data_IF_714088734021
#
_entry.id   IF_714088734021
#
_cell.length_a   1.000
_cell.length_b   1.000
_cell.length_c   1.000
_cell.angle_alpha   90.00
_cell.angle_beta   90.00
_cell.angle_gamma   90.00
#
_symmetry.space_group_name_H-M   'P 1'
#
loop_
_entity.id
_entity.type
_entity.pdbx_description
1 polymer ?
#
# COMPACT_ATOMS: atom_id res chain seq x y z
N UNK A 1 19.65 5.57 -14.41
CA UNK A 1 19.77 5.52 -12.45
C UNK A 1 20.94 5.39 -11.68
N UNK A 2 21.19 6.58 -11.24
CA UNK A 2 22.33 6.80 -10.05
C UNK A 2 22.42 5.75 -9.09
N UNK A 3 23.57 5.62 -8.80
CA UNK A 3 23.98 4.64 -7.56
C UNK A 3 22.73 5.02 -6.51
N UNK A 4 22.39 5.98 -6.02
CA UNK A 4 21.78 6.31 -4.89
C UNK A 4 20.14 5.53 -5.44
N UNK A 5 19.41 5.98 -6.19
CA UNK A 5 18.40 5.44 -6.87
C UNK A 5 18.26 3.73 -6.88
N UNK A 6 19.60 3.07 -7.26
CA UNK A 6 19.53 1.73 -6.94
C UNK A 6 19.20 1.37 -5.60
N UNK A 7 19.93 2.13 -4.85
CA UNK A 7 20.02 1.60 -3.40
C UNK A 7 18.71 1.78 -2.94
N UNK A 8 18.27 3.00 -2.74
CA UNK A 8 16.35 2.82 -2.64
C UNK A 8 15.76 1.81 -2.93
N UNK A 9 15.70 1.69 -4.75
CA UNK A 9 14.74 0.64 -5.18
C UNK A 9 15.39 -0.98 -4.63
N UNK A 10 16.25 -1.03 -4.48
CA UNK A 10 16.76 -2.25 -3.61
C UNK A 10 15.95 -1.99 -2.35
N UNK A 11 16.10 -1.68 -1.39
CA UNK A 11 15.77 -1.36 -0.06
C UNK A 11 14.02 -2.29 -0.27
N UNK A 12 13.47 -1.55 -1.09
CA UNK A 12 12.04 -2.12 -0.92
C UNK A 12 11.69 -3.84 -1.79
N UNK A 13 12.75 -3.80 -2.15
CA UNK A 13 12.57 -5.71 -2.52
C UNK A 13 13.05 -6.36 -1.30
N UNK A 14 14.41 -5.82 -0.55
CA UNK A 14 15.10 -6.61 0.16
C UNK A 14 13.76 -6.36 1.59
N UNK A 15 13.44 -5.50 1.54
CA UNK A 15 12.42 -5.56 2.70
C UNK A 15 10.80 -5.55 3.01
N UNK A 16 10.83 -6.16 1.42
CA UNK A 16 9.38 -6.39 0.70
C UNK A 16 8.63 -7.15 1.88
N UNK A 17 9.21 -8.06 2.36
CA UNK A 17 8.02 -9.74 3.42
C UNK A 17 7.70 -8.25 4.45
N UNK A 18 8.88 -7.39 5.32
CA UNK A 18 8.31 -7.00 6.22
C UNK A 18 7.25 -6.05 6.12
N UNK A 19 7.46 -5.03 4.86
CA UNK A 19 6.37 -4.25 4.04
C UNK A 19 5.28 -5.07 3.94
N UNK A 20 5.03 -6.02 3.42
CA UNK A 20 4.10 -7.06 3.10
C UNK A 20 3.19 -7.34 4.30
N UNK A 21 3.78 -7.14 5.30
CA UNK A 21 3.17 -7.68 6.78
C UNK A 21 2.83 -6.72 7.63
N UNK A 22 3.26 -5.09 7.68
CA UNK A 22 2.83 -4.06 7.69
C UNK A 22 1.87 -3.29 6.97
N UNK A 23 1.88 -3.43 5.72
CA UNK A 23 0.37 -3.47 5.12
C UNK A 23 -0.66 -4.26 5.19
N UNK A 24 -0.86 -5.35 5.33
CA UNK A 24 -1.53 -6.24 5.68
C UNK A 24 -2.39 -5.64 7.09
N UNK A 25 -1.75 -5.50 7.89
CA UNK A 25 -1.77 -5.15 9.08
C UNK A 25 -2.80 -4.14 9.73
N UNK A 26 -2.03 -2.83 8.58
CA UNK A 26 -2.31 -1.80 8.97
C UNK A 26 -3.41 -0.80 7.71
N UNK A 27 -2.96 -1.54 6.48
CA UNK A 27 -3.26 -0.64 5.52
C UNK A 27 -4.51 -1.55 4.33
N UNK A 28 -4.41 -2.64 4.91
CA UNK A 28 -5.83 -3.45 4.20
C UNK A 28 -6.81 -3.03 4.68
N UNK A 29 -7.72 -2.15 4.39
CA UNK A 29 -9.20 -2.19 4.88
C UNK A 29 -10.41 -4.04 4.15
N UNK A 30 -9.82 -3.65 3.12
CA UNK A 30 -10.59 -5.02 2.53
C UNK A 30 -9.79 -5.84 1.55
N UNK A 31 -10.07 -7.40 1.85
CA UNK A 31 -8.98 -7.98 0.79
C UNK A 31 -9.35 -9.23 -0.38
N UNK A 32 -11.09 -8.72 -0.15
CA UNK A 32 -12.00 -9.67 -1.30
C UNK A 32 -11.63 -9.09 -2.23
N UNK A 33 -11.50 -7.92 -2.95
CA UNK A 33 -10.75 -7.00 -4.01
C UNK A 33 -9.89 -5.79 -3.88
N UNK A 34 -9.58 -5.66 -4.80
CA UNK A 34 -8.06 -4.83 -4.96
C UNK A 34 -7.58 -4.64 -6.23
N UNK A 35 -7.23 -3.47 -6.87
CA UNK A 35 -6.45 -2.90 -8.22
C UNK A 35 -5.71 -3.77 -8.63
N UNK A 36 -5.54 -4.18 -10.44
CA UNK A 36 -4.39 -4.71 -11.01
C UNK A 36 -3.36 -4.06 -11.61
N UNK A 37 -2.37 -3.71 -11.40
CA UNK A 37 -2.25 -2.76 -12.78
C UNK A 37 -0.92 -3.34 -13.17
N UNK A 38 -0.56 -3.50 -14.71
CA UNK A 38 -0.12 -4.05 -16.07
C UNK A 38 -0.77 -4.00 -17.13
N UNK A 39 -0.38 -4.46 -17.95
CA UNK A 39 -0.60 -4.70 -19.10
C UNK A 39 -1.68 -6.05 -19.42
N UNK A 40 -2.62 -5.92 -19.30
CA UNK A 40 -4.15 -6.90 -19.74
C UNK A 40 -4.40 -6.80 -20.93
N UNK A 41 -5.37 -7.21 -21.41
CA UNK A 41 -5.67 -7.89 -23.13
C UNK A 41 -6.98 -8.33 -22.41
N UNK A 42 -8.37 -7.61 -22.78
CA UNK A 42 -9.71 -7.82 -22.69
C UNK A 42 -9.78 -8.92 -23.80
N UNK A 43 -11.19 -9.28 -23.33
CA UNK A 43 -12.09 -10.27 -24.54
C UNK A 43 -11.92 -9.87 -25.77
N UNK A 44 -12.13 -8.53 -25.84
CA UNK A 44 -12.35 -7.82 -27.10
C UNK A 44 -11.58 -7.56 -27.68
N UNK A 45 -9.68 -7.88 -27.48
CA UNK A 45 -8.72 -7.48 -27.73
C UNK A 45 -8.15 -6.24 -27.30
N UNK A 46 -9.36 -5.34 -26.39
CA UNK A 46 -8.57 -4.00 -26.13
C UNK A 46 -7.65 -3.79 -24.75
N UNK A 47 -6.72 -3.15 -24.78
CA UNK A 47 -5.54 -2.74 -23.94
C UNK A 47 -6.35 -2.32 -22.64
N UNK A 48 -5.68 -2.49 -21.20
CA UNK A 48 -5.91 -1.99 -20.24
C UNK A 48 -4.76 -1.96 -19.15
N UNK A 49 -4.29 -0.70 -19.15
CA UNK A 49 -3.37 -0.63 -17.71
C UNK A 49 -3.84 -0.99 -16.62
N UNK A 50 -4.92 -0.96 -15.89
CA UNK A 50 -5.77 -1.66 -14.89
C UNK A 50 -6.69 -2.67 -15.18
N UNK A 51 -7.13 -3.12 -13.64
CA UNK A 51 -8.14 -3.88 -13.70
C UNK A 51 -8.33 -4.07 -12.50
N UNK A 52 -9.63 -4.93 -12.28
CA UNK A 52 -10.07 -4.45 -10.69
C UNK A 52 -10.17 -6.49 -10.73
N UNK A 53 -8.97 -7.01 -9.71
CA UNK A 53 -8.88 -8.38 -8.83
C UNK A 53 -9.61 -8.42 -7.46
N UNK A 54 -10.42 -9.91 -7.31
CA UNK A 54 -10.29 -10.95 -8.59
C UNK A 54 -11.44 -10.87 -9.56
N UNK A 55 -11.91 -11.46 -10.57
CA UNK A 55 -13.13 -11.55 -11.19
C UNK A 55 -14.08 -11.60 -10.24
N UNK A 56 -15.53 -11.00 -10.71
CA UNK A 56 -16.85 -10.83 -9.88
C UNK A 56 -16.72 -12.26 -9.08
N UNK A 57 -17.03 -13.07 -10.16
CA UNK A 57 -17.40 -14.84 -9.78
C UNK A 57 -16.26 -14.99 -8.90
N UNK A 58 -15.13 -14.72 -8.43
CA UNK A 58 -14.02 -14.95 -7.67
C UNK A 58 -14.30 -14.33 -5.90
N UNK A 59 -14.61 -13.54 -5.99
CA UNK A 59 -14.50 -12.22 -4.80
C UNK A 59 -15.08 -13.52 -3.83
N UNK A 60 -14.44 -12.63 -2.65
CA UNK A 60 -14.96 -13.24 -1.59
C UNK A 60 -14.32 -15.35 -1.51
N UNK A 61 -13.85 -15.53 -2.39
CA UNK A 61 -13.17 -16.39 -2.14
C UNK A 61 -12.12 -16.44 -2.37
N UNK A 62 -11.17 -15.61 -3.54
CA UNK A 62 -9.91 -15.38 -3.11
C UNK A 62 -9.83 -14.15 -2.99
N UNK A 63 -8.56 -14.25 -1.46
CA UNK A 63 -8.42 -12.73 -1.28
C UNK A 63 -6.57 -12.52 -1.27
N UNK A 64 -6.85 -11.19 -1.09
CA UNK A 64 -5.49 -10.17 -1.30
C UNK A 64 -4.60 -11.04 -0.19
N UNK A 65 -3.52 -12.06 -0.13
CA UNK A 65 -3.05 -12.81 0.88
C UNK A 65 -1.65 -11.91 0.29
N UNK A 66 -0.32 -12.46 1.30
CA UNK A 66 0.98 -12.40 1.35
C UNK A 66 1.67 -12.18 0.64
N UNK A 67 1.82 -12.77 -0.22
CA UNK A 67 1.94 -13.54 -1.55
C UNK A 67 2.21 -12.44 -2.30
N UNK A 68 0.54 -11.90 -2.79
CA UNK A 68 0.78 -10.91 -3.72
C UNK A 68 1.35 -9.24 -3.03
N UNK A 69 1.31 -9.11 -1.71
CA UNK A 69 1.82 -8.24 -1.62
C UNK A 69 3.50 -8.03 -1.63
N UNK A 70 4.15 -9.06 -1.21
CA UNK A 70 5.50 -9.73 -1.42
C UNK A 70 5.85 -9.67 -2.81
N UNK A 71 5.03 -9.89 -3.67
CA UNK A 71 4.95 -9.67 -5.48
C UNK A 71 5.52 -7.99 -5.86
N UNK A 72 4.35 -7.26 -5.23
CA UNK A 72 4.05 -6.02 -5.63
C UNK A 72 5.53 -5.13 -5.25
N UNK A 73 5.96 -5.38 -3.79
CA UNK A 73 7.40 -5.07 -3.35
C UNK A 73 8.48 -5.28 -3.77
N UNK A 74 8.49 -6.75 -4.37
CA UNK A 74 9.89 -6.74 -5.38
C UNK A 74 9.36 -6.46 -6.77
N UNK A 75 8.72 -5.71 -7.15
CA UNK A 75 8.67 -5.39 -8.11
C UNK A 75 8.50 -6.41 -9.42
N UNK A 76 7.97 -7.37 -8.85
CA UNK A 76 7.19 -8.39 -9.99
C UNK A 76 6.57 -7.76 -11.32
N UNK A 77 6.71 -8.06 -12.24
CA UNK A 77 6.36 -7.79 -13.22
C UNK A 77 4.83 -8.51 -13.62
N UNK A 78 3.51 -7.10 -13.63
CA UNK A 78 2.16 -7.82 -13.39
C UNK A 78 1.80 -8.14 -12.19
N UNK A 79 2.27 -7.70 -11.01
CA UNK A 79 2.18 -8.07 -9.39
C UNK A 79 1.68 -6.95 -8.90
N UNK A 80 1.76 -5.66 -9.15
CA UNK A 80 1.78 -4.30 -9.21
C UNK A 80 -0.09 -4.33 -8.38
N UNK A 81 -0.04 -4.26 -7.16
CA UNK A 81 -2.01 -3.59 -6.90
C UNK A 81 -1.74 -2.59 -6.29
N UNK A 82 -3.24 -2.47 -6.06
CA UNK A 82 -3.64 -1.12 -5.36
C UNK A 82 -4.77 -1.64 -4.21
N UNK A 83 -5.00 -1.07 -3.30
CA UNK A 83 -5.70 -1.01 -2.08
C UNK A 83 -7.08 -0.26 -2.25
N UNK A 84 -8.04 -0.72 -1.94
CA UNK A 84 -9.48 0.11 -1.62
C UNK A 84 -9.04 0.93 -0.14
N UNK A 85 -9.64 2.00 -0.40
CA UNK A 85 -9.11 3.21 1.02
C UNK A 85 -10.27 2.68 1.98
N UNK A 86 -11.38 2.44 1.48
CA UNK A 86 -12.75 1.83 2.33
C UNK A 86 -12.66 0.23 2.28
N UNK A 87 -13.60 -0.48 3.41
CA UNK A 87 -13.87 -1.55 3.60
C UNK A 87 -15.51 -1.97 3.20
N UNK A 88 -15.85 -3.01 3.29
CA UNK A 88 -17.10 -3.18 2.58
C UNK A 88 -18.25 -2.93 3.52
N UNK A 89 -17.81 -2.63 4.55
CA UNK A 89 -19.10 -1.95 5.76
C UNK A 89 -18.82 -0.07 5.53
N UNK A 90 -18.09 0.00 4.64
CA UNK A 90 -18.08 1.83 4.33
C UNK A 90 -17.35 2.62 5.54
N UNK A 91 -16.68 1.59 5.96
CA UNK A 91 -15.50 2.14 7.26
C UNK A 91 -13.84 2.39 6.39
N UNK A 92 -13.14 2.87 7.09
CA UNK A 92 -11.64 3.19 6.49
C UNK A 92 -11.08 3.17 7.60
N UNK A 93 -9.68 2.68 7.94
CA UNK A 93 -8.05 2.74 8.68
C UNK A 93 -8.07 3.80 7.72
N UNK A 94 -7.54 5.17 8.44
CA UNK A 94 -7.27 6.65 7.38
C UNK A 94 -6.03 7.00 8.33
N UNK A 95 -5.18 7.30 7.31
CA UNK A 95 -3.50 7.86 8.15
C UNK A 95 -2.65 8.17 7.31
N UNK A 96 -2.29 8.91 7.00
CA UNK A 96 -1.40 10.16 6.06
C UNK A 96 0.15 9.69 6.48
N UNK A 97 0.82 9.86 5.81
CA UNK A 97 2.05 9.61 6.46
C UNK A 97 2.88 10.57 4.41
N UNK A 98 3.45 11.21 4.87
CA UNK A 98 4.57 12.51 3.69
C UNK A 98 5.62 12.22 3.61
N UNK A 99 6.55 11.64 2.71
CA UNK A 99 7.94 11.16 2.26
C UNK A 99 8.24 12.24 1.62
N UNK A 100 9.10 13.74 2.00
CA UNK A 100 9.82 14.41 1.85
C UNK A 100 10.63 14.68 1.68
N UNK A 101 11.90 14.36 0.59
CA UNK A 101 13.26 14.37 0.66
C UNK A 101 13.42 15.42 0.50
N UNK A 102 13.48 16.67 0.73
CA UNK A 102 14.25 18.14 0.48
C UNK A 102 15.74 17.76 0.32
N UNK A 103 15.78 18.27 -0.01
CA UNK A 103 17.62 18.33 -0.47
C UNK A 103 18.28 18.47 0.14
N UNK A 104 19.70 18.19 0.34
CA UNK A 104 20.36 17.62 1.31
C UNK A 104 21.04 18.98 2.20
N UNK A 105 19.88 20.30 2.39
CA UNK A 105 20.14 21.46 3.25
C UNK A 105 19.95 20.68 4.61
N UNK A 106 20.01 21.38 5.71
CA UNK A 106 19.73 20.48 7.06
C UNK A 106 17.91 21.26 7.11
N UNK A 107 17.79 20.25 7.66
CA UNK A 107 15.93 20.65 8.35
C UNK A 107 16.11 21.84 9.19
N UNK A 108 15.07 22.50 8.83
CA UNK A 108 14.83 23.83 9.50
C UNK A 108 13.73 23.43 10.38
N UNK A 109 14.66 23.24 11.80
CA UNK A 109 13.46 22.69 12.88
C UNK A 109 12.92 23.73 13.30
N UNK A 110 11.67 23.86 13.21
CA UNK A 110 10.62 24.96 14.43
C UNK A 110 9.75 23.93 14.89
N UNK A 111 10.24 24.32 16.26
CA UNK A 111 10.13 23.38 17.09
C UNK A 111 8.47 23.00 17.63
N UNK A 112 7.45 22.87 16.76
CA UNK A 112 6.85 23.29 16.72
C UNK A 112 5.43 21.66 16.74
N UNK A 113 6.26 20.54 16.39
CA UNK A 113 5.78 19.18 16.09
C UNK A 113 5.46 18.69 16.86
N UNK A 114 4.77 18.77 18.39
CA UNK A 114 4.56 17.54 19.00
C UNK A 114 3.08 18.02 19.72
N UNK A 115 2.41 17.40 19.11
CA UNK A 115 0.74 17.28 19.64
C UNK A 115 0.13 16.06 18.65
N UNK A 116 -0.97 15.33 19.07
CA UNK A 116 -1.18 14.44 20.35
C UNK A 116 -1.41 13.34 19.82
N UNK A 117 -1.16 12.25 20.46
CA UNK A 117 -1.85 10.89 20.43
C UNK A 117 -2.10 10.85 21.56
N UNK A 118 -3.43 11.04 21.63
CA UNK A 118 -4.01 11.11 23.39
C UNK A 118 -4.26 9.43 23.91
N UNK A 119 -3.31 9.54 24.60
CA UNK A 119 -3.75 8.38 25.91
C UNK A 119 -4.41 8.88 26.86
N UNK A 120 -5.38 8.27 27.37
CA UNK A 120 -6.24 8.45 28.19
C UNK A 120 -7.99 8.46 28.07
N UNK A 121 -8.55 7.22 28.22
CA UNK A 121 -9.80 6.85 28.30
C UNK A 121 -9.91 5.78 29.75
N UNK A 122 -9.91 6.26 30.78
CA UNK A 122 -10.21 5.85 32.35
C UNK A 122 -10.88 7.18 32.71
N UNK A 123 -11.98 6.62 33.00
CA UNK A 123 -13.41 7.14 33.48
C UNK A 123 -13.26 8.02 35.07
N UNK A 124 -14.05 8.92 35.34
CA UNK A 124 -15.24 8.80 36.51
C UNK A 124 -16.10 9.34 36.24
N UNK A 125 -17.16 9.21 37.27
CA UNK A 125 -18.34 9.60 37.41
C UNK A 125 -18.91 10.78 36.98
#
# INVERSE_FOLDING_TARGET
MSEPDRCAASAWSEHATQLADFTRTWLVNRGDVWGQYGPFIDQAGAEHQVRTAPPKWLRGTLRLDRAHLVAHYRAVPHRRIGLHSTSAENTCRWGAFDVDLHDNSPPHVTAEAFAVFGDGAEGAA
#
